data_IF_564299092670
#
_entry.id   IF_564299092670
#
_cell.length_a   1.000
_cell.length_b   1.000
_cell.length_c   1.000
_cell.angle_alpha   90.00
_cell.angle_beta   90.00
_cell.angle_gamma   90.00
#
_symmetry.space_group_name_H-M   'P 1'
#
loop_
_entity.id
_entity.type
_entity.pdbx_description
1 polymer ?
#
# COMPACT_ATOMS: atom_id res chain seq x y z
N UNK A 1 -13.26 14.37 1.01
CA UNK A 1 -12.89 13.09 0.05
C UNK A 1 -14.55 12.32 -0.26
N UNK A 2 -14.71 12.00 -1.92
CA UNK A 2 -15.26 11.14 -1.60
C UNK A 2 -15.56 10.07 -2.84
N UNK A 3 -15.19 8.78 -2.48
CA UNK A 3 -14.58 7.97 -3.42
C UNK A 3 -16.10 6.98 -3.85
N UNK A 4 -16.71 7.89 -5.02
CA UNK A 4 -18.03 7.25 -5.85
C UNK A 4 -17.88 5.61 -6.15
N UNK A 5 -16.20 5.52 -6.86
CA UNK A 5 -16.25 4.49 -7.44
C UNK A 5 -14.91 4.25 -7.35
N UNK A 6 -14.07 2.85 -7.70
CA UNK A 6 -13.09 2.64 -7.15
C UNK A 6 -11.62 2.77 -8.16
N UNK A 7 -11.09 4.02 -8.11
CA UNK A 7 -10.24 4.27 -9.08
C UNK A 7 -8.88 3.05 -9.29
N UNK A 8 -9.74 2.62 -10.30
CA UNK A 8 -8.63 1.46 -11.11
C UNK A 8 -7.35 2.19 -11.59
N UNK A 9 -5.89 1.57 -11.25
CA UNK A 9 -5.01 2.22 -12.29
C UNK A 9 -4.03 1.30 -12.71
N UNK A 10 -3.52 1.48 -14.09
CA UNK A 10 -2.83 0.87 -14.94
C UNK A 10 -1.13 1.00 -15.18
N UNK A 11 -0.57 0.39 -15.20
CA UNK A 11 0.81 0.86 -15.82
C UNK A 11 1.10 0.11 -17.09
N UNK A 12 2.35 0.21 -17.81
CA UNK A 12 2.54 -0.56 -18.91
C UNK A 12 2.34 -2.45 -18.54
N UNK A 13 2.80 -2.57 -16.90
CA UNK A 13 2.83 -3.94 -16.99
C UNK A 13 2.09 -4.60 -16.14
N UNK A 14 1.16 -3.65 -15.22
CA UNK A 14 0.30 -3.87 -13.97
C UNK A 14 -1.26 -3.24 -14.39
N UNK A 15 -2.01 -3.90 -13.45
CA UNK A 15 -3.39 -3.34 -12.95
C UNK A 15 -3.39 -3.28 -11.70
N UNK A 16 -3.89 -2.10 -10.99
CA UNK A 16 -4.24 -2.05 -9.75
C UNK A 16 -5.52 -1.70 -9.58
N UNK A 17 -6.26 -3.09 -9.28
CA UNK A 17 -7.73 -2.91 -9.09
C UNK A 17 -8.49 -2.96 -7.61
N UNK A 18 -9.72 -3.58 -7.98
CA UNK A 18 -10.64 -3.29 -6.60
C UNK A 18 -10.33 -4.92 -5.58
N UNK A 19 -9.68 -5.34 -4.72
CA UNK A 19 -9.89 -6.32 -4.11
C UNK A 19 -10.64 -6.72 -4.60
N UNK A 20 -11.45 -8.42 -4.76
CA UNK A 20 -12.37 -8.85 -5.09
C UNK A 20 -12.36 -10.43 -4.03
N UNK A 21 -13.53 -11.16 -3.65
CA UNK A 21 -13.55 -12.34 -3.00
C UNK A 21 -12.84 -13.48 -3.67
N UNK A 22 -12.65 -13.48 -5.25
CA UNK A 22 -11.78 -14.22 -5.61
C UNK A 22 -10.16 -13.99 -5.51
N UNK A 23 -9.84 -12.95 -4.56
CA UNK A 23 -8.86 -13.27 -4.22
C UNK A 23 -8.48 -13.83 -3.14
N UNK A 24 -8.91 -14.42 -2.46
CA UNK A 24 -8.74 -14.64 -1.01
C UNK A 24 -7.77 -15.60 -0.57
N UNK A 25 -7.08 -17.04 -1.95
CA UNK A 25 -5.96 -17.33 -1.62
C UNK A 25 -4.97 -16.65 -1.29
N UNK A 26 -4.30 -15.65 -2.31
CA UNK A 26 -3.19 -14.65 -1.89
C UNK A 26 -3.00 -13.64 -1.11
N UNK A 27 -4.80 -13.06 -0.40
CA UNK A 27 -4.92 -12.52 0.98
C UNK A 27 -4.67 -13.54 2.06
N UNK A 28 -5.04 -14.80 1.94
CA UNK A 28 -4.54 -15.45 2.80
C UNK A 28 -3.05 -16.10 2.94
N UNK A 29 -2.39 -16.06 1.57
CA UNK A 29 -1.30 -16.21 1.67
C UNK A 29 -0.20 -15.39 2.25
N UNK A 30 -0.23 -13.96 2.02
CA UNK A 30 0.18 -12.50 2.24
C UNK A 30 0.05 -12.33 3.74
N UNK A 31 -0.71 -12.53 4.45
CA UNK A 31 -1.15 -12.69 5.77
C UNK A 31 -0.78 -13.26 6.48
N UNK A 32 -0.26 -14.64 5.74
CA UNK A 32 -0.07 -15.98 6.66
C UNK A 32 1.56 -16.26 7.05
N UNK A 33 2.16 -16.12 5.67
CA UNK A 33 3.35 -16.20 5.55
C UNK A 33 4.42 -15.60 6.11
N UNK A 34 5.66 -16.11 6.79
CA UNK A 34 6.18 -15.88 8.00
C UNK A 34 6.88 -14.69 7.63
N UNK A 35 7.64 -15.14 5.96
CA UNK A 35 8.43 -14.30 5.12
C UNK A 35 8.39 -13.00 4.89
N UNK A 36 6.84 -13.23 4.32
CA UNK A 36 6.22 -11.79 4.25
C UNK A 36 5.61 -10.63 5.47
N UNK A 37 5.67 -11.55 6.38
CA UNK A 37 5.65 -11.01 7.73
C UNK A 37 6.51 -10.86 8.45
N UNK A 38 7.29 -11.30 8.18
CA UNK A 38 8.54 -10.99 9.32
C UNK A 38 8.91 -9.69 10.14
N UNK A 39 8.56 -8.97 9.51
CA UNK A 39 9.02 -7.33 9.94
C UNK A 39 7.23 -6.92 10.31
N UNK A 40 6.28 -7.33 9.79
CA UNK A 40 5.06 -6.81 9.95
C UNK A 40 4.40 -7.38 11.28
N UNK A 41 3.18 -6.84 12.37
CA UNK A 41 2.59 -7.30 12.92
C UNK A 41 1.05 -7.18 12.75
N UNK A 42 0.42 -7.78 12.26
CA UNK A 42 -0.91 -7.95 12.22
C UNK A 42 -1.75 -9.12 12.00
N UNK A 43 -3.08 -8.70 12.07
CA UNK A 43 -3.63 -10.48 12.32
C UNK A 43 -3.86 -11.05 11.33
N UNK A 44 -3.54 -12.44 11.66
CA UNK A 44 -3.17 -13.66 10.46
C UNK A 44 -4.74 -13.74 9.50
N UNK A 45 -4.69 -14.43 8.35
CA UNK A 45 -5.63 -14.68 7.86
C UNK A 45 -5.75 -16.01 6.89
N UNK A 46 -5.20 -17.06 7.59
CA UNK A 46 -4.68 -18.30 7.46
C UNK A 46 -5.33 -19.55 7.02
N UNK A 47 -6.94 -19.05 6.70
CA UNK A 47 -8.22 -19.28 6.76
C UNK A 47 -8.86 -19.00 5.62
N UNK A 48 -9.64 -19.48 4.55
CA UNK A 48 -10.88 -18.59 3.81
C UNK A 48 -11.64 -17.98 4.03
N UNK A 49 -12.29 -18.33 5.30
CA UNK A 49 -13.45 -17.26 6.03
C UNK A 49 -11.75 -16.55 6.44
N UNK A 50 -11.17 -16.05 7.05
CA UNK A 50 -10.58 -14.72 7.40
C UNK A 50 -10.11 -14.55 6.21
N UNK A 51 -9.72 -14.53 5.26
CA UNK A 51 -9.39 -13.98 4.20
C UNK A 51 -10.25 -13.01 3.47
N UNK A 52 -11.40 -13.55 3.07
CA UNK A 52 -12.70 -13.08 3.01
C UNK A 52 -13.07 -12.24 3.92
N UNK A 53 -13.20 -12.71 5.42
CA UNK A 53 -13.82 -10.94 6.03
C UNK A 53 -13.06 -10.40 6.01
N UNK A 54 -11.28 -10.27 5.88
CA UNK A 54 -10.56 -9.48 6.00
C UNK A 54 -11.00 -8.48 4.33
N UNK A 55 -11.12 -9.24 3.08
CA UNK A 55 -11.83 -8.40 2.01
C UNK A 55 -12.67 -7.90 2.30
N UNK A 56 -13.84 -8.33 2.81
CA UNK A 56 -15.35 -7.55 3.07
C UNK A 56 -15.12 -6.79 3.99
N UNK A 57 -14.04 -6.11 4.84
CA UNK A 57 -14.08 -5.68 5.77
C UNK A 57 -13.17 -4.19 5.17
N UNK A 58 -11.96 -4.69 4.31
CA UNK A 58 -11.47 -3.38 3.09
C UNK A 58 -12.38 -3.28 2.67
N UNK A 59 -13.31 -3.68 1.61
CA UNK A 59 -14.55 -2.98 1.20
C UNK A 59 -15.37 -2.33 1.73
N UNK A 60 -15.77 -2.69 2.75
CA UNK A 60 -16.94 -1.59 4.10
C UNK A 60 -15.96 -0.26 4.22
N UNK A 61 -14.25 -0.54 4.45
CA UNK A 61 -13.75 0.83 4.65
C UNK A 61 -13.39 1.77 3.89
N UNK A 62 -13.27 0.72 2.28
CA UNK A 62 -13.68 1.81 1.56
C UNK A 62 -14.74 2.39 0.96
N UNK A 63 -16.16 1.87 1.38
CA UNK A 63 -17.49 2.57 1.19
C UNK A 63 -17.53 3.79 2.06
N UNK A 64 -16.32 3.51 2.94
CA UNK A 64 -16.69 4.71 4.32
C UNK A 64 -15.73 5.62 3.84
N UNK A 65 -14.90 5.54 2.74
CA UNK A 65 -13.72 6.76 2.38
C UNK A 65 -12.87 6.64 3.56
N UNK A 66 -12.48 5.19 3.84
CA UNK A 66 -11.26 5.10 4.87
C UNK A 66 -9.56 4.45 4.52
N UNK A 67 -9.92 3.93 3.33
CA UNK A 67 -8.75 3.00 2.78
C UNK A 67 -9.17 3.00 0.65
N UNK A 68 -8.37 3.67 0.13
CA UNK A 68 -7.96 2.80 -1.26
C UNK A 68 -7.32 1.78 -1.27
N UNK A 69 -7.32 0.57 -1.13
CA UNK A 69 -6.64 -0.51 -0.99
C UNK A 69 -6.71 -1.82 -2.75
N UNK A 70 -5.55 -1.43 -3.30
CA UNK A 70 -5.79 -1.88 -4.64
C UNK A 70 -4.71 -3.42 -4.63
N UNK A 71 -5.51 -4.35 -5.19
CA UNK A 71 -4.81 -5.49 -5.40
C UNK A 71 -3.92 -5.35 -6.47
N UNK A 72 -2.47 -5.68 -6.45
CA UNK A 72 -1.95 -5.53 -8.14
C UNK A 72 -2.08 -6.93 -8.55
N UNK A 73 -2.25 -7.35 -9.68
CA UNK A 73 -2.10 -8.19 -10.88
C UNK A 73 -1.27 -7.96 -12.15
N UNK A 74 -0.66 -8.03 -12.78
CA UNK A 74 0.31 -8.33 -14.21
C UNK A 74 -1.10 -8.01 -14.96
N UNK A 75 -0.34 -6.78 -16.24
CA UNK A 75 -1.92 -6.23 -16.85
C UNK A 75 -2.60 -7.17 -17.93
N UNK A 76 -2.13 -8.59 -18.14
CA UNK A 76 -3.02 -9.40 -19.15
C UNK A 76 -3.46 -10.96 -17.81
N UNK A 77 -3.40 -10.72 -16.31
CA UNK A 77 -3.84 -11.96 -15.34
C UNK A 77 -4.36 -11.39 -14.76
N UNK A 78 -5.46 -11.69 -13.77
CA UNK A 78 -6.30 -11.45 -12.98
C UNK A 78 -5.99 -11.84 -11.92
N UNK A 79 -5.01 -12.32 -11.41
CA UNK A 79 -4.61 -13.33 -10.10
C UNK A 79 -3.81 -12.27 -9.51
N UNK A 80 -4.22 -12.04 -8.44
CA UNK A 80 -3.21 -11.35 -7.50
C UNK A 80 -1.90 -11.85 -6.97
N UNK A 81 -0.73 -10.54 -7.28
CA UNK A 81 0.12 -10.96 -6.77
C UNK A 81 1.02 -10.03 -5.70
N UNK A 82 0.43 -9.12 -4.95
CA UNK A 82 0.45 -8.49 -4.04
C UNK A 82 -0.63 -7.35 -3.46
N UNK A 83 -0.29 -6.36 -2.71
CA UNK A 83 -1.31 -5.22 -2.70
C UNK A 83 -0.57 -4.00 -2.33
N UNK A 84 -1.40 -2.83 -2.39
CA UNK A 84 -0.77 -1.29 -1.88
C UNK A 84 -2.18 -0.56 -1.68
N UNK A 85 -1.61 -0.21 -0.85
CA UNK A 85 -2.64 0.92 -0.07
C UNK A 85 -2.52 2.16 0.42
N UNK A 86 -3.66 3.42 0.53
CA UNK A 86 -4.14 4.46 0.86
C UNK A 86 -5.03 4.36 2.26
N UNK A 87 -4.36 4.15 3.11
CA UNK A 87 -4.72 4.62 4.52
C UNK A 87 -4.27 5.62 5.48
N UNK A 88 -5.23 5.49 6.76
CA UNK A 88 -4.72 6.36 7.92
C UNK A 88 -4.68 8.32 7.55
N UNK A 89 -5.99 8.63 6.47
CA UNK A 89 -5.58 9.76 5.79
C UNK A 89 -6.10 10.85 7.73
N UNK A 90 -5.22 12.02 7.41
CA UNK A 90 -5.68 12.82 8.21
C UNK A 90 -6.58 13.23 8.30
N UNK A 91 -7.20 13.84 8.96
CA UNK A 91 -8.68 15.06 9.27
C UNK A 91 -8.74 15.87 8.22
N UNK A 92 -7.68 16.31 7.73
CA UNK A 92 -7.86 17.85 6.52
C UNK A 92 -7.88 16.54 5.52
N UNK A 93 -7.45 15.79 5.06
CA UNK A 93 -7.23 14.60 3.95
C UNK A 93 -6.29 15.06 2.91
N UNK A 94 -5.23 15.45 4.19
CA UNK A 94 -3.94 16.22 2.98
C UNK A 94 -2.73 15.19 3.28
N UNK A 95 -3.00 14.21 3.99
CA UNK A 95 -1.69 13.31 4.65
C UNK A 95 -2.38 11.87 4.29
N UNK A 96 -1.74 10.88 4.16
CA UNK A 96 -1.96 9.27 4.08
C UNK A 96 -0.54 8.69 4.28
N UNK A 97 -1.34 7.26 4.91
CA UNK A 97 -0.24 6.30 5.01
C UNK A 97 -0.26 5.71 3.88
N UNK A 98 0.41 5.01 2.85
CA UNK A 98 1.26 4.00 2.09
C UNK A 98 1.58 2.89 2.63
N UNK A 99 1.28 1.83 2.15
CA UNK A 99 0.74 0.36 3.12
C UNK A 99 0.87 -0.98 1.86
N UNK A 100 1.81 -1.74 2.17
CA UNK A 100 2.00 -2.64 0.72
C UNK A 100 2.94 -3.89 1.44
N UNK A 101 2.57 -5.01 0.44
CA UNK A 101 3.12 -6.55 0.23
C UNK A 101 3.19 -6.88 -0.73
N UNK A 102 3.91 -7.73 -1.20
CA UNK A 102 4.19 -8.86 -2.59
C UNK A 102 4.73 -9.65 -2.71
N UNK A 103 4.40 -11.21 -2.94
CA UNK A 103 4.27 -12.13 -3.25
C UNK A 103 6.30 -12.46 -3.17
N UNK A 104 7.15 -12.96 -2.54
CA UNK A 104 8.09 -13.07 -2.92
C UNK A 104 8.77 -13.49 -3.94
N UNK A 105 8.07 -14.18 -5.05
CA UNK A 105 8.13 -14.98 -6.31
C UNK A 105 7.91 -13.75 -7.37
N UNK A 106 7.91 -12.56 -6.95
CA UNK A 106 7.88 -11.33 -8.09
C UNK A 106 8.70 -10.45 -7.45
N UNK A 107 9.28 -10.68 -6.28
CA UNK A 107 9.98 -9.57 -5.54
C UNK A 107 11.21 -9.25 -6.21
N UNK A 108 12.16 -8.16 -6.49
CA UNK A 108 13.04 -7.68 -6.99
C UNK A 108 13.08 -7.34 -8.75
N UNK A 109 11.62 -7.27 -8.88
CA UNK A 109 11.14 -7.08 -10.63
C UNK A 109 10.75 -6.04 -11.18
N UNK A 110 10.78 -5.04 -9.57
CA UNK A 110 10.56 -3.58 -9.91
C UNK A 110 8.94 -3.35 -9.83
N UNK A 111 8.26 -4.36 -9.61
CA UNK A 111 6.59 -4.46 -9.46
C UNK A 111 6.21 -3.44 -8.00
N UNK A 112 7.28 -3.65 -7.22
CA UNK A 112 6.68 -2.64 -6.06
C UNK A 112 6.88 -1.19 -6.14
N UNK A 113 7.54 -0.46 -7.06
CA UNK A 113 8.65 0.56 -7.43
C UNK A 113 7.82 0.90 -8.42
N UNK A 114 7.02 0.30 -9.28
CA UNK A 114 6.09 0.51 -10.18
C UNK A 114 4.61 1.17 -9.92
N UNK A 115 4.22 0.13 -9.04
CA UNK A 115 2.99 0.26 -8.37
C UNK A 115 2.78 1.47 -7.52
N UNK A 116 3.99 1.71 -6.56
CA UNK A 116 4.34 2.89 -5.51
C UNK A 116 4.20 3.90 -6.25
N UNK A 117 4.51 4.19 -7.70
CA UNK A 117 4.93 5.61 -8.41
C UNK A 117 3.72 5.85 -8.97
N UNK A 118 2.50 5.07 -9.90
CA UNK A 118 1.35 5.47 -9.58
C UNK A 118 0.32 5.85 -8.84
N UNK A 119 -0.07 4.96 -7.88
CA UNK A 119 -0.18 5.45 -6.50
C UNK A 119 0.23 6.66 -5.55
N UNK A 120 1.35 7.01 -5.67
CA UNK A 120 1.56 8.09 -5.24
C UNK A 120 1.20 9.27 -6.45
N UNK A 121 0.98 9.13 -7.94
CA UNK A 121 0.97 10.55 -8.54
C UNK A 121 -0.57 10.21 -8.37
N UNK A 122 -1.31 9.38 -8.63
CA UNK A 122 -3.09 9.33 -7.94
C UNK A 122 -3.10 10.19 -6.72
N UNK A 123 -1.90 9.75 -5.41
CA UNK A 123 -2.80 10.32 -4.04
C UNK A 123 -2.32 12.17 -4.87
N UNK A 124 -1.14 12.53 -5.00
CA UNK A 124 -1.02 13.77 -5.16
C UNK A 124 -1.58 14.77 -6.06
N UNK A 125 -2.42 14.04 -7.38
CA UNK A 125 -2.79 14.83 -8.18
C UNK A 125 -4.44 15.02 -8.24
N UNK A 126 -4.97 13.73 -8.40
CA UNK A 126 -6.58 13.20 -7.88
C UNK A 126 -7.03 13.45 -6.56
N UNK A 127 -6.24 12.82 -5.45
CA UNK A 127 -6.82 13.19 -4.13
C UNK A 127 -6.26 14.53 -3.58
N UNK A 128 -5.30 15.24 -3.91
CA UNK A 128 -4.72 16.52 -3.60
C UNK A 128 -4.36 16.11 -2.18
N UNK A 129 -3.29 14.85 -1.74
CA UNK A 129 -2.40 14.77 -1.03
C UNK A 129 -1.05 15.39 -0.50
N UNK A 130 -1.01 16.33 -0.04
CA UNK A 130 0.22 16.69 0.50
C UNK A 130 1.19 16.21 0.99
N UNK A 131 1.12 15.16 1.05
CA UNK A 131 2.33 14.30 1.92
C UNK A 131 2.13 12.97 2.54
N UNK A 132 2.70 11.99 1.87
CA UNK A 132 2.27 10.87 2.17
C UNK A 132 3.40 9.60 3.21
N UNK A 133 2.90 9.32 4.14
CA UNK A 133 4.15 8.69 4.96
C UNK A 133 4.07 7.78 4.81
N UNK A 134 5.07 6.89 5.18
CA UNK A 134 5.81 4.76 5.51
C UNK A 134 6.31 4.46 6.55
N UNK A 135 5.68 3.89 7.16
CA UNK A 135 5.79 3.02 8.49
C UNK A 135 6.72 1.95 8.47
N UNK A 136 7.78 1.52 8.70
CA UNK A 136 8.46 0.64 8.39
C UNK A 136 9.66 -0.22 9.12
N UNK A 137 9.59 -1.41 9.75
CA UNK A 137 10.48 -1.52 10.98
C UNK A 137 12.24 -1.44 10.17
N UNK A 138 12.87 -0.80 11.16
CA UNK A 138 15.07 -0.28 10.84
C UNK A 138 15.41 -1.13 9.92
N UNK A 139 14.73 -2.74 10.20
CA UNK A 139 15.36 -4.25 9.68
C UNK A 139 15.68 -3.98 8.54
N UNK A 140 14.52 -3.50 7.61
CA UNK A 140 13.48 -4.06 6.65
C UNK A 140 14.47 -3.48 5.68
N UNK A 141 15.79 -3.93 5.02
CA UNK A 141 16.40 -3.11 4.30
C UNK A 141 15.85 -2.81 2.84
N UNK A 142 14.73 -3.99 2.08
CA UNK A 142 14.30 -3.74 0.98
C UNK A 142 13.28 -2.91 1.11
N UNK A 143 12.16 -2.48 1.94
CA UNK A 143 11.37 -1.41 2.13
C UNK A 143 12.37 0.03 2.14
N UNK A 144 13.08 -0.26 2.76
CA UNK A 144 14.30 1.28 3.09
C UNK A 144 14.79 1.69 1.42
N UNK A 145 14.76 0.75 0.96
CA UNK A 145 15.52 0.76 -0.58
C UNK A 145 14.17 1.40 -1.83
N UNK A 146 13.40 0.74 -1.20
CA UNK A 146 11.91 1.37 -2.06
C UNK A 146 11.35 2.37 -1.65
N UNK A 147 11.26 2.82 -0.31
CA UNK A 147 11.02 4.06 0.16
C UNK A 147 11.75 5.19 -0.04
N UNK A 148 13.27 4.96 -0.50
CA UNK A 148 14.30 6.03 -0.62
C UNK A 148 14.56 6.33 -2.07
N UNK A 149 13.85 5.38 -3.33
CA UNK A 149 14.12 5.17 -4.43
C UNK A 149 12.69 6.30 -5.09
N UNK A 150 11.89 6.23 -4.01
CA UNK A 150 10.69 6.38 -4.57
C UNK A 150 10.34 8.14 -3.71
N UNK A 151 11.58 8.49 -3.51
CA UNK A 151 12.04 10.14 -3.01
C UNK A 151 11.54 10.30 -1.83
N UNK A 152 11.00 9.18 -0.72
CA UNK A 152 10.79 9.35 0.73
C UNK A 152 11.87 9.73 1.56
N UNK A 153 11.98 10.63 2.33
CA UNK A 153 13.39 10.75 3.53
C UNK A 153 12.53 10.01 5.03
N UNK A 154 13.59 9.91 5.80
CA UNK A 154 13.13 9.27 6.85
C UNK A 154 12.93 10.90 7.58
N UNK A 155 11.82 10.28 8.49
CA UNK A 155 11.68 11.41 9.86
C UNK A 155 12.03 12.15 10.67
N UNK A 156 12.62 12.46 11.36
CA UNK A 156 13.49 12.30 11.99
C UNK A 156 12.95 12.99 13.38
N UNK A 157 13.24 12.46 14.47
CA UNK A 157 12.64 13.26 15.89
C UNK A 157 10.97 12.82 16.21
N UNK A 158 10.72 11.76 15.51
CA UNK A 158 9.31 11.06 15.12
C UNK A 158 9.27 9.57 15.39
N UNK A 159 8.90 9.11 16.62
CA UNK A 159 8.72 8.03 17.12
C UNK A 159 7.84 7.02 17.00
N UNK A 160 7.35 5.86 16.51
CA UNK A 160 6.39 5.07 16.88
C UNK A 160 6.28 4.78 18.03
N UNK A 161 5.55 5.09 18.86
CA UNK A 161 5.21 4.89 20.27
C UNK A 161 4.52 2.96 20.59
N UNK A 162 3.90 2.62 19.86
CA UNK A 162 3.82 1.35 19.90
C UNK A 162 4.94 0.16 19.80
N UNK A 163 6.33 0.72 18.84
CA UNK A 163 6.98 -0.23 18.38
C UNK A 163 8.12 0.63 17.96
N UNK A 164 8.99 0.78 19.26
CA UNK A 164 10.05 1.63 19.28
C UNK A 164 11.08 1.17 18.06
N UNK A 165 10.84 0.20 17.13
CA UNK A 165 11.87 -0.53 15.68
C UNK A 165 11.21 -0.05 14.42
N UNK A 166 10.11 0.46 14.58
CA UNK A 166 9.69 1.08 13.63
C UNK A 166 9.97 2.98 13.21
N UNK A 167 10.20 2.76 11.49
CA UNK A 167 10.98 4.29 11.46
C UNK A 167 9.94 4.56 10.47
N UNK A 168 9.64 6.22 10.20
CA UNK A 168 8.83 6.73 9.79
C UNK A 168 9.66 7.64 8.36
N UNK A 169 9.04 7.12 7.31
CA UNK A 169 9.07 7.65 6.12
C UNK A 169 8.31 8.49 5.61
N UNK A 170 8.52 9.62 5.31
CA UNK A 170 7.51 10.85 4.38
C UNK A 170 8.01 11.01 2.86
N UNK A 171 7.26 11.53 2.09
CA UNK A 171 7.74 12.57 0.87
C UNK A 171 6.47 13.14 0.73
N UNK A 172 6.62 14.45 0.56
CA UNK A 172 5.73 15.53 -0.05
C UNK A 172 5.61 15.69 -1.57
N UNK A 173 4.25 16.19 -1.96
CA UNK A 173 4.05 16.40 -3.01
C UNK A 173 5.20 17.11 -3.58
N UNK A 174 5.61 16.52 -4.98
CA UNK A 174 6.24 17.19 -5.92
C UNK A 174 6.09 19.13 -5.80
N UNK A 175 6.64 20.17 -6.32
CA UNK A 175 6.40 21.22 -6.07
C UNK A 175 6.07 21.02 -7.86
N UNK A 176 4.93 21.74 -8.27
CA UNK A 176 4.24 22.09 -10.04
C UNK A 176 5.69 23.02 -10.59
N UNK A 177 5.90 22.10 -11.48
CA UNK A 177 7.63 22.85 -12.41
C UNK A 177 5.94 23.88 -12.93
N UNK A 178 6.06 25.32 -12.92
CA UNK A 178 5.30 25.75 -14.04
C UNK A 178 6.26 26.75 -14.77
N UNK A 179 5.82 25.13 -15.97
CA UNK A 179 5.98 25.48 -17.59
C UNK A 179 5.80 27.06 -17.96
#
# INVERSE_FOLDING_TARGET
MNFKEFPQLTTSRLCLRKLEESDWECVSFLRSDKTVNHFVQRPNADTKEKAIQFIENINLKFKSNQILYWCISLENEQRMIGSICLWNFSEDRKTAEIGYDLDPDFQNNGIMDESMKVVLSFGFSHLGLKKVEAFTHSKNDNSIKLLRRNKFRLKEGRIDKDNLEIIIFEVDRPAMVQG
#
